data_IF_980540694849
#
_entry.id   IF_980540694849
#
_cell.length_a   1.000
_cell.length_b   1.000
_cell.length_c   1.000
_cell.angle_alpha   90.00
_cell.angle_beta   90.00
_cell.angle_gamma   90.00
#
_symmetry.space_group_name_H-M   'P 1'
#
loop_
_entity.id
_entity.type
_entity.pdbx_description
1 polymer ?
#
# COMPACT_ATOMS: atom_id res chain seq x y z
N UNK A 1 78.35 22.09 18.91
CA UNK A 1 77.26 23.00 19.03
C UNK A 1 76.82 22.33 17.95
N UNK A 2 75.44 22.88 17.70
CA UNK A 2 74.55 22.33 16.93
C UNK A 2 73.22 21.17 16.80
N UNK A 3 72.74 21.47 18.06
CA UNK A 3 71.35 20.83 18.00
C UNK A 3 70.98 20.51 16.46
N UNK A 4 70.16 19.14 16.58
CA UNK A 4 68.87 19.34 15.52
C UNK A 4 67.41 18.32 15.85
N UNK A 5 66.87 19.12 17.01
CA UNK A 5 65.30 17.82 17.41
C UNK A 5 64.51 18.25 15.75
N UNK A 6 64.48 16.69 15.29
CA UNK A 6 63.20 16.78 14.47
C UNK A 6 62.62 16.54 15.75
N UNK A 7 61.06 17.16 15.47
CA UNK A 7 59.67 16.85 15.73
C UNK A 7 58.98 16.03 14.95
N UNK A 8 59.02 15.16 15.28
CA UNK A 8 58.38 13.51 15.00
C UNK A 8 56.84 14.16 15.66
N UNK A 9 56.13 14.96 14.70
CA UNK A 9 54.52 14.87 14.76
C UNK A 9 53.94 13.53 14.74
N UNK A 10 53.42 13.05 15.94
CA UNK A 10 52.81 11.88 15.76
C UNK A 10 51.33 12.33 15.40
N UNK A 11 51.07 12.07 14.09
CA UNK A 11 49.39 11.89 14.23
C UNK A 11 49.06 10.56 15.10
N UNK A 12 48.72 11.24 15.71
CA UNK A 12 47.40 9.30 16.45
C UNK A 12 46.07 10.25 15.81
N UNK A 13 45.86 9.70 14.43
CA UNK A 13 44.25 9.29 13.97
C UNK A 13 44.02 8.91 14.85
N UNK A 14 43.43 9.13 15.95
CA UNK A 14 41.90 8.78 16.67
C UNK A 14 40.89 8.23 15.70
N UNK A 15 41.04 6.80 15.35
CA UNK A 15 39.59 6.17 14.99
C UNK A 15 39.25 6.43 16.13
N UNK A 16 38.09 7.44 15.83
CA UNK A 16 36.54 7.36 16.68
C UNK A 16 35.68 6.07 15.71
N UNK A 17 35.95 4.77 16.39
CA UNK A 17 34.94 3.65 16.50
C UNK A 17 33.62 4.45 16.74
N UNK A 18 32.86 4.84 15.83
CA UNK A 18 31.25 5.23 16.16
C UNK A 18 30.86 4.04 16.22
N UNK A 19 30.64 3.68 18.00
CA UNK A 19 30.56 2.64 18.46
C UNK A 19 28.53 2.93 18.06
N UNK A 20 27.86 3.26 17.17
CA UNK A 20 26.10 3.20 17.64
C UNK A 20 25.82 1.89 18.19
N UNK A 21 24.81 1.96 19.07
CA UNK A 21 24.10 1.01 19.84
C UNK A 21 23.90 -0.44 19.33
N UNK A 22 24.67 -1.45 19.09
CA UNK A 22 23.66 -2.46 18.58
C UNK A 22 22.50 -2.57 17.52
N UNK A 23 21.37 -2.20 18.96
CA UNK A 23 19.98 -2.01 18.68
C UNK A 23 19.69 -0.93 17.71
N UNK A 24 20.57 0.15 17.61
CA UNK A 24 20.61 1.51 16.64
C UNK A 24 21.34 1.31 15.01
N UNK A 25 22.17 -0.06 14.84
CA UNK A 25 22.58 -0.81 13.69
C UNK A 25 21.41 -1.62 13.52
N UNK A 26 20.83 -2.68 14.22
CA UNK A 26 19.77 -3.60 13.57
C UNK A 26 18.65 -2.31 13.08
N UNK A 27 18.26 -1.68 13.54
CA UNK A 27 16.95 -0.47 12.77
C UNK A 27 17.53 0.06 11.93
N UNK A 28 18.83 0.52 11.96
CA UNK A 28 19.15 1.09 10.53
C UNK A 28 18.69 -0.04 9.38
N UNK A 29 19.86 -1.00 9.34
CA UNK A 29 19.38 -2.29 8.92
C UNK A 29 17.92 -2.32 8.16
N UNK A 30 17.10 -2.45 9.40
CA UNK A 30 15.70 -2.75 8.74
C UNK A 30 15.07 -1.40 7.87
N UNK A 31 15.66 -0.86 8.47
CA UNK A 31 15.19 0.91 7.33
C UNK A 31 15.76 0.84 6.50
N UNK A 32 16.65 0.51 5.78
CA UNK A 32 17.32 -0.03 4.25
C UNK A 32 16.48 -0.68 3.53
N UNK A 33 16.32 -2.15 4.09
CA UNK A 33 15.53 -3.17 3.76
C UNK A 33 14.04 -2.71 3.37
N UNK A 34 13.67 -1.99 4.04
CA UNK A 34 12.20 -1.31 4.12
C UNK A 34 11.49 -0.16 2.92
N UNK A 35 13.13 0.16 2.95
CA UNK A 35 13.12 1.88 2.12
C UNK A 35 13.38 0.82 0.42
N UNK A 36 13.86 -0.14 0.09
CA UNK A 36 14.36 -0.42 -0.67
C UNK A 36 12.75 -1.80 -1.32
N UNK A 37 12.70 -2.50 -0.21
CA UNK A 37 11.11 -2.98 -0.91
C UNK A 37 9.96 -2.32 -1.18
N UNK A 38 10.05 -1.17 -0.59
CA UNK A 38 9.09 0.26 -0.79
C UNK A 38 9.13 0.38 -2.40
N UNK A 39 10.90 0.62 -2.84
CA UNK A 39 11.10 1.12 -4.00
C UNK A 39 10.61 0.26 -5.29
N UNK A 40 11.15 -1.01 -4.85
CA UNK A 40 10.70 -1.90 -5.93
C UNK A 40 9.15 -2.26 -6.22
N UNK A 41 8.66 -2.37 -4.70
CA UNK A 41 7.36 -2.26 -4.99
C UNK A 41 6.40 -1.34 -5.87
N UNK A 42 6.56 -0.37 -5.49
CA UNK A 42 5.97 0.93 -6.28
C UNK A 42 6.45 1.43 -7.48
N UNK A 43 7.55 0.78 -7.39
CA UNK A 43 8.28 1.04 -9.12
C UNK A 43 7.45 0.32 -10.49
N UNK A 44 7.45 -0.90 -10.11
CA UNK A 44 6.95 -2.20 -11.12
C UNK A 44 4.88 -1.55 -10.92
N UNK A 45 4.42 -1.41 -9.92
CA UNK A 45 2.93 -0.62 -9.92
C UNK A 45 3.24 0.65 -10.63
N UNK A 46 3.59 1.74 -10.25
CA UNK A 46 3.98 3.02 -11.45
C UNK A 46 4.10 2.41 -13.08
N UNK A 47 4.58 1.50 -13.39
CA UNK A 47 5.10 1.09 -14.82
C UNK A 47 4.01 0.47 -15.30
N UNK A 48 2.91 -0.57 -14.37
CA UNK A 48 2.34 -0.87 -14.70
C UNK A 48 0.91 -0.47 -14.84
N UNK A 49 0.58 0.57 -14.08
CA UNK A 49 -0.20 1.66 -14.14
C UNK A 49 -0.26 2.81 -15.18
N UNK A 50 0.82 2.95 -15.44
CA UNK A 50 1.32 3.58 -17.14
C UNK A 50 0.98 3.20 -18.17
N UNK A 51 1.29 1.96 -17.83
CA UNK A 51 1.51 0.86 -19.60
C UNK A 51 -0.23 0.72 -19.64
N UNK A 52 -1.07 0.45 -17.98
CA UNK A 52 -2.57 0.06 -18.55
C UNK A 52 -2.95 1.53 -18.96
N UNK A 53 -2.79 2.95 -18.47
CA UNK A 53 -3.30 3.99 -18.92
C UNK A 53 -3.11 4.25 -19.85
N UNK A 54 -2.45 3.93 -20.65
CA UNK A 54 -1.52 3.70 -22.24
C UNK A 54 -2.51 3.26 -23.19
N UNK A 55 -3.03 2.10 -22.64
CA UNK A 55 -3.90 0.99 -23.26
C UNK A 55 -6.03 1.24 -22.98
N UNK A 56 -5.82 1.84 -21.94
CA UNK A 56 -6.89 3.22 -22.04
C UNK A 56 -7.49 3.76 -23.41
N UNK A 57 -6.16 4.26 -23.40
CA UNK A 57 -5.90 5.42 -24.33
C UNK A 57 -6.28 5.19 -26.20
N UNK A 58 -5.66 4.07 -26.08
CA UNK A 58 -5.47 3.59 -27.89
C UNK A 58 -6.63 2.72 -28.49
N UNK A 59 -7.52 2.78 -27.52
CA UNK A 59 -8.84 1.55 -28.00
C UNK A 59 -8.34 0.05 -28.17
N UNK A 60 -9.26 -0.61 -27.57
CA UNK A 60 -9.20 -2.41 -27.50
C UNK A 60 -8.61 -2.94 -29.04
N UNK A 61 -8.71 -2.35 -29.97
CA UNK A 61 -8.73 -2.74 -31.88
C UNK A 61 -6.94 -2.32 -31.84
N UNK A 62 -6.60 -2.04 -30.99
CA UNK A 62 -4.88 -1.50 -31.39
C UNK A 62 -3.65 -1.76 -30.16
N UNK A 63 -4.30 -2.73 -29.72
CA UNK A 63 -3.48 -3.51 -28.37
C UNK A 63 -2.84 -4.53 -29.06
N UNK A 64 -1.26 -4.19 -28.97
CA UNK A 64 -0.29 -5.20 -29.48
C UNK A 64 0.11 -6.28 -29.06
N UNK A 65 0.34 -7.46 -29.17
CA UNK A 65 0.89 -8.50 -28.58
C UNK A 65 1.67 -8.56 -27.71
N UNK A 66 2.89 -7.29 -27.74
CA UNK A 66 3.88 -6.40 -27.38
C UNK A 66 3.91 -6.57 -25.96
N UNK A 67 2.38 -5.28 -26.07
CA UNK A 67 1.87 -4.90 -25.15
C UNK A 67 1.40 -5.87 -23.89
N UNK A 68 0.53 -6.47 -24.52
CA UNK A 68 0.10 -7.84 -23.74
C UNK A 68 1.23 -8.38 -23.07
N UNK A 69 2.07 -9.12 -23.20
CA UNK A 69 3.06 -9.43 -23.00
C UNK A 69 3.68 -9.05 -21.92
N UNK A 70 4.37 -7.65 -21.97
CA UNK A 70 4.60 -6.46 -21.00
C UNK A 70 3.89 -6.24 -19.67
N UNK A 71 2.57 -6.00 -20.08
CA UNK A 71 1.80 -6.01 -18.46
C UNK A 71 2.07 -7.74 -17.85
N UNK A 72 2.25 -9.00 -18.52
CA UNK A 72 1.98 -9.71 -17.66
C UNK A 72 3.51 -10.49 -17.05
N UNK A 73 4.59 -10.00 -18.08
CA UNK A 73 6.37 -9.33 -17.16
C UNK A 73 5.91 -8.76 -16.18
N UNK A 74 4.62 -7.41 -15.92
CA UNK A 74 4.88 -6.60 -14.74
C UNK A 74 4.09 -7.57 -13.46
N UNK A 75 3.21 -8.33 -14.75
CA UNK A 75 2.20 -8.75 -13.44
C UNK A 75 3.08 -9.75 -12.47
N UNK A 76 4.09 -10.54 -13.03
CA UNK A 76 4.74 -11.83 -12.54
C UNK A 76 5.61 -10.92 -11.56
N UNK A 77 6.72 -9.97 -12.06
CA UNK A 77 7.45 -9.21 -11.25
C UNK A 77 6.91 -8.38 -9.93
N UNK A 78 5.47 -8.10 -10.49
CA UNK A 78 4.53 -7.94 -9.00
C UNK A 78 4.29 -9.06 -8.02
N UNK A 79 4.22 -10.41 -8.55
CA UNK A 79 3.99 -11.07 -7.75
C UNK A 79 5.17 -12.16 -6.82
N UNK A 80 6.52 -11.60 -7.66
CA UNK A 80 7.51 -11.86 -7.17
C UNK A 80 7.98 -11.11 -6.02
N UNK A 81 7.80 -9.66 -6.27
CA UNK A 81 8.24 -8.80 -5.47
C UNK A 81 7.38 -8.90 -3.99
N UNK A 82 5.99 -9.17 -4.20
CA UNK A 82 4.82 -9.54 -3.36
C UNK A 82 5.57 -10.63 -2.28
N UNK A 83 5.87 -11.64 -2.90
CA UNK A 83 6.42 -12.63 -2.13
C UNK A 83 7.04 -12.50 -1.32
N UNK A 84 8.25 -12.16 -1.96
CA UNK A 84 9.71 -11.77 -1.51
C UNK A 84 9.55 -10.09 0.29
N UNK A 85 8.50 -9.59 -0.03
CA UNK A 85 8.31 -8.53 0.50
C UNK A 85 7.37 -9.17 1.81
N UNK A 86 6.47 -10.43 1.53
CA UNK A 86 5.74 -10.89 3.12
C UNK A 86 6.66 -12.03 3.48
N UNK A 87 7.91 -12.49 2.73
CA UNK A 87 8.80 -13.05 3.75
C UNK A 87 9.71 -11.72 4.48
N UNK A 88 9.97 -10.39 4.17
CA UNK A 88 10.81 -9.63 4.79
C UNK A 88 9.74 -8.87 5.95
N UNK A 89 8.43 -8.98 5.84
CA UNK A 89 7.22 -8.23 6.49
C UNK A 89 7.56 -9.32 8.27
N UNK A 90 7.19 -11.02 7.46
CA UNK A 90 7.19 -11.93 8.66
C UNK A 90 8.37 -11.73 9.52
N UNK A 91 9.80 -11.66 9.04
CA UNK A 91 10.88 -11.55 9.96
C UNK A 91 10.44 -10.23 10.89
N UNK A 92 10.64 -8.94 10.05
CA UNK A 92 10.56 -7.96 10.58
C UNK A 92 9.42 -7.83 11.70
N UNK A 93 8.44 -8.74 11.70
CA UNK A 93 7.26 -8.46 12.48
C UNK A 93 7.23 -9.91 13.12
N UNK A 94 8.31 -11.04 13.42
CA UNK A 94 8.30 -11.85 14.04
C UNK A 94 8.42 -11.86 15.77
N UNK A 95 8.78 -10.40 16.15
CA UNK A 95 8.43 -9.87 17.74
C UNK A 95 7.48 -8.58 18.04
N UNK A 96 6.74 -8.07 17.30
CA UNK A 96 5.72 -7.43 17.10
C UNK A 96 6.19 -6.20 15.98
N UNK A 97 6.05 -5.23 16.38
CA UNK A 97 6.56 -3.80 15.88
C UNK A 97 7.11 -3.35 16.46
N UNK A 98 8.25 -3.33 15.49
CA UNK A 98 9.85 -2.57 15.74
C UNK A 98 9.59 -1.05 16.10
N UNK A 99 10.09 -0.58 17.21
CA UNK A 99 10.21 0.59 17.86
C UNK A 99 11.24 1.59 16.92
N UNK A 100 11.45 2.77 16.79
CA UNK A 100 12.51 3.55 16.42
C UNK A 100 12.69 3.57 14.84
N UNK A 101 11.93 3.21 13.84
CA UNK A 101 11.98 3.04 12.71
C UNK A 101 11.53 4.20 12.14
N UNK A 102 11.95 4.47 10.77
CA UNK A 102 11.42 6.04 10.08
C UNK A 102 9.90 6.02 9.89
N UNK A 103 9.31 7.18 9.75
CA UNK A 103 8.41 7.20 9.17
C UNK A 103 7.84 6.11 8.15
N UNK A 104 8.95 6.50 6.81
CA UNK A 104 8.61 5.62 5.35
C UNK A 104 8.65 4.25 5.73
N UNK A 105 9.68 3.81 6.44
CA UNK A 105 9.24 2.51 6.99
C UNK A 105 8.02 1.80 7.23
N UNK A 106 7.34 2.71 8.28
CA UNK A 106 6.40 1.98 8.87
C UNK A 106 5.62 2.38 7.56
N UNK A 107 5.27 2.85 6.77
CA UNK A 107 4.57 3.20 5.72
C UNK A 107 4.60 1.92 4.68
N UNK A 108 6.04 1.80 4.79
CA UNK A 108 6.41 0.39 4.01
C UNK A 108 5.53 -1.07 4.10
N UNK A 109 5.88 -1.19 5.62
CA UNK A 109 5.30 -2.09 6.30
C UNK A 109 3.74 -2.10 6.30
N UNK A 110 2.86 -1.04 6.30
CA UNK A 110 1.71 -0.81 5.80
C UNK A 110 1.37 -1.46 4.42
N UNK A 111 1.93 -0.55 3.45
CA UNK A 111 1.73 -0.83 2.14
C UNK A 111 1.92 -2.18 1.67
N UNK A 112 2.80 -2.95 2.48
CA UNK A 112 3.02 -4.65 2.00
C UNK A 112 2.03 -5.01 2.66
N UNK A 113 1.69 -5.12 3.85
CA UNK A 113 0.52 -5.36 4.31
C UNK A 113 -0.97 -5.99 3.47
N UNK A 114 -1.33 -3.95 3.07
CA UNK A 114 -2.50 -3.54 2.20
C UNK A 114 -2.48 -4.90 1.03
N UNK A 115 -1.19 -4.76 0.25
CA UNK A 115 -1.25 -5.47 -0.74
C UNK A 115 -1.53 -7.49 -0.32
N UNK A 116 -0.72 -7.23 0.60
CA UNK A 116 -1.14 -9.24 0.69
C UNK A 116 -2.19 -9.56 0.58
N UNK A 117 -2.38 -10.77 0.92
CA UNK A 117 -3.62 -11.63 0.94
C UNK A 117 -4.30 -11.32 1.81
N UNK A 118 -5.28 -12.18 1.87
CA UNK A 118 -6.90 -11.91 2.70
C UNK A 118 -5.53 -12.44 4.34
N UNK A 119 -5.44 -13.94 4.11
CA UNK A 119 -4.80 -14.60 5.46
C UNK A 119 -3.65 -13.92 6.03
N UNK A 120 -2.67 -12.88 5.37
CA UNK A 120 -1.58 -11.93 5.81
C UNK A 120 -2.05 -10.70 6.39
N UNK A 121 -2.92 -9.85 5.72
CA UNK A 121 -3.93 -8.65 5.97
C UNK A 121 -4.45 -9.22 7.35
N UNK A 122 -5.11 -10.45 7.26
CA UNK A 122 -6.06 -10.43 8.80
C UNK A 122 -5.14 -10.61 10.17
N UNK A 123 -3.95 -11.71 9.67
CA UNK A 123 -2.75 -11.76 10.46
C UNK A 123 -2.45 -10.65 11.36
N UNK A 124 -2.00 -9.49 10.20
CA UNK A 124 -1.23 -8.53 10.42
C UNK A 124 -2.18 -6.95 11.20
N UNK A 125 -3.43 -6.97 10.88
CA UNK A 125 -4.32 -6.16 11.42
C UNK A 125 -4.49 -5.61 12.83
N UNK A 126 -4.21 -6.51 14.07
CA UNK A 126 -3.98 -5.99 14.93
C UNK A 126 -2.64 -4.89 15.29
N UNK A 127 -1.51 -5.51 14.88
CA UNK A 127 -0.23 -4.85 14.46
C UNK A 127 -0.42 -3.44 13.88
N UNK A 128 -1.34 -3.16 12.81
CA UNK A 128 -1.57 -2.08 12.04
C UNK A 128 -2.75 -1.36 12.89
N UNK A 129 -3.41 -1.58 13.77
CA UNK A 129 -4.38 -0.92 15.24
C UNK A 129 -2.90 -0.11 15.90
N UNK A 130 -2.35 -1.16 16.08
CA UNK A 130 -1.16 -0.43 17.23
C UNK A 130 -0.41 0.26 16.65
N UNK A 131 -0.06 0.05 15.21
CA UNK A 131 0.93 1.47 14.66
C UNK A 131 -0.08 2.86 14.60
N UNK A 132 -1.31 2.38 14.39
CA UNK A 132 -2.11 3.93 14.14
C UNK A 132 -2.48 4.26 15.21
N UNK A 133 -2.85 3.90 16.26
CA UNK A 133 -2.72 3.87 17.76
C UNK A 133 -1.59 4.92 17.94
N UNK A 134 -0.57 4.53 17.89
CA UNK A 134 0.49 5.19 17.83
C UNK A 134 0.95 6.39 17.13
N UNK A 135 0.30 6.55 16.12
CA UNK A 135 0.16 7.92 14.98
C UNK A 135 1.93 7.26 14.02
N UNK A 136 2.31 6.21 13.98
CA UNK A 136 3.51 5.87 13.11
C UNK A 136 2.47 5.55 11.90
N UNK A 137 1.70 4.97 11.55
CA UNK A 137 0.76 5.40 10.34
C UNK A 137 0.02 5.87 10.62
N UNK A 138 -0.82 6.86 9.58
CA UNK A 138 -2.16 7.22 9.47
C UNK A 138 -3.64 6.68 10.08
N UNK A 139 -4.74 7.19 10.52
CA UNK A 139 -5.54 6.76 10.80
C UNK A 139 -6.39 5.61 9.46
N UNK A 140 -6.37 6.89 8.32
CA UNK A 140 -6.60 6.68 7.47
C UNK A 140 -5.88 5.54 6.31
N UNK A 141 -4.78 5.24 6.77
CA UNK A 141 -4.11 3.97 6.31
C UNK A 141 -4.61 2.56 7.09
N UNK A 142 -5.04 2.75 7.78
CA UNK A 142 -5.72 1.69 9.21
C UNK A 142 -7.03 1.39 8.40
N UNK A 143 -7.64 2.43 8.02
CA UNK A 143 -9.26 2.52 7.56
C UNK A 143 -9.00 1.66 6.55
N UNK A 144 -8.02 2.25 5.44
CA UNK A 144 -7.66 1.67 4.31
C UNK A 144 -7.84 -0.35 3.76
N UNK A 145 -6.95 -0.41 5.06
CA UNK A 145 -6.88 -1.97 5.44
C UNK A 145 -7.62 -2.65 5.82
N UNK A 146 -8.67 -2.13 6.97
CA UNK A 146 -9.39 -2.45 7.46
C UNK A 146 -10.86 -2.67 6.38
N UNK A 147 -11.03 -1.71 5.76
CA UNK A 147 -12.47 -2.06 4.36
C UNK A 147 -11.84 -2.70 3.44
N UNK A 148 -10.69 -3.11 2.98
CA UNK A 148 -9.92 -3.99 1.98
C UNK A 148 -10.23 -5.37 2.39
N UNK A 149 -10.05 -5.59 3.86
CA UNK A 149 -10.86 -6.66 4.45
C UNK A 149 -11.85 -7.34 4.83
N UNK A 150 -12.69 -6.19 4.90
CA UNK A 150 -14.26 -6.46 5.06
C UNK A 150 -14.33 -6.54 3.16
N UNK A 151 -14.14 -5.90 2.40
CA UNK A 151 -14.51 -6.11 1.13
C UNK A 151 -14.07 -7.51 0.09
N UNK A 152 -13.13 -7.57 1.03
CA UNK A 152 -12.16 -9.37 0.33
C UNK A 152 -13.08 -10.49 1.15
N UNK A 153 -13.64 -10.21 2.64
CA UNK A 153 -14.45 -10.93 2.82
C UNK A 153 -15.92 -10.55 2.49
N UNK A 154 -16.80 -10.18 1.43
CA UNK A 154 -18.09 -9.79 1.19
C UNK A 154 -18.83 -9.30 2.03
N UNK A 155 -18.18 -8.48 2.66
CA UNK A 155 -19.09 -7.14 3.93
C UNK A 155 -18.70 -6.15 3.85
N UNK A 156 -19.87 -5.40 4.00
CA UNK A 156 -19.87 -4.18 3.53
C UNK A 156 -18.83 -3.22 4.46
N UNK A 157 -18.08 -2.34 3.89
CA UNK A 157 -16.61 -1.56 4.56
C UNK A 157 -17.35 -0.09 5.33
N UNK A 158 -16.24 0.25 6.31
CA UNK A 158 -16.88 0.97 7.72
C UNK A 158 -16.63 2.49 6.95
N UNK A 159 -15.73 2.77 6.05
CA UNK A 159 -15.00 4.10 5.81
C UNK A 159 -15.18 4.57 4.49
N UNK A 160 -15.69 3.88 3.58
CA UNK A 160 -15.61 4.01 2.35
C UNK A 160 -14.78 4.22 1.37
N UNK A 161 -13.33 3.66 2.09
CA UNK A 161 -12.32 3.71 1.04
C UNK A 161 -12.06 2.71 -0.13
N UNK A 162 -12.94 1.80 -0.46
CA UNK A 162 -12.57 0.81 -1.08
C UNK A 162 -13.92 0.90 -2.58
N UNK A 163 -13.19 0.37 -3.49
CA UNK A 163 -14.40 0.49 -4.61
C UNK A 163 -14.29 -0.75 -5.18
N UNK A 164 -14.83 -0.94 -6.17
CA UNK A 164 -15.37 -1.90 -7.26
C UNK A 164 -15.10 -1.73 -8.67
N UNK A 165 -14.42 -1.82 -10.10
CA UNK A 165 -14.23 -1.35 -11.15
C UNK A 165 -15.11 -2.49 -11.97
N UNK A 166 -15.97 -2.10 -12.61
CA UNK A 166 -17.00 -2.44 -13.84
C UNK A 166 -16.84 -2.21 -15.29
N UNK A 167 -16.63 -3.20 -16.02
CA UNK A 167 -16.49 -2.60 -17.02
C UNK A 167 -18.01 -3.21 -18.31
N UNK A 168 -18.31 -2.48 -19.05
CA UNK A 168 -19.85 -2.53 -19.33
C UNK A 168 -20.09 -2.08 -20.48
N UNK A 169 -20.44 -2.87 -21.41
CA UNK A 169 -20.29 -2.22 -22.91
C UNK A 169 -19.46 -1.30 -23.17
N UNK A 170 -18.14 -1.92 -23.06
CA UNK A 170 -16.58 -1.05 -23.08
C UNK A 170 -15.87 -0.08 -22.39
N UNK A 171 -17.41 0.72 -21.41
CA UNK A 171 -17.17 1.71 -20.35
C UNK A 171 -17.10 1.20 -18.93
N UNK A 172 -15.87 2.05 -18.35
CA UNK A 172 -15.49 1.19 -17.07
C UNK A 172 -16.37 1.91 -16.06
N UNK A 173 -17.11 1.67 -15.21
CA UNK A 173 -17.51 2.63 -14.11
C UNK A 173 -17.44 1.85 -13.11
N UNK A 174 -16.92 2.95 -11.72
CA UNK A 174 -16.45 2.75 -10.27
C UNK A 174 -17.54 2.65 -9.59
N UNK A 175 -17.60 1.61 -8.58
CA UNK A 175 -18.71 1.72 -7.46
C UNK A 175 -17.80 1.72 -6.41
N UNK A 176 -18.11 2.64 -5.05
CA UNK A 176 -17.82 2.89 -3.91
C UNK A 176 -18.38 1.08 -3.58
N UNK A 177 -17.80 0.50 -3.02
CA UNK A 177 -18.17 -0.91 -2.11
C UNK A 177 -18.81 -0.18 -1.26
N UNK A 178 -20.03 -1.20 -1.17
CA UNK A 178 -21.25 -1.31 0.03
C UNK A 178 -21.04 -0.64 1.64
N UNK A 179 -21.54 0.26 1.74
CA UNK A 179 -21.31 0.57 3.50
C UNK A 179 -22.08 0.51 4.27
N UNK A 180 -21.51 0.18 5.56
CA UNK A 180 -22.36 -0.62 6.77
C UNK A 180 -23.39 0.68 7.22
N UNK A 181 -22.91 1.73 7.45
CA UNK A 181 -24.29 2.78 7.74
C UNK A 181 -23.30 3.89 6.99
N UNK A 182 -24.36 4.36 6.19
CA UNK A 182 -24.42 5.80 5.52
C UNK A 182 -24.73 7.00 6.09
N UNK A 183 -24.93 6.83 6.86
CA UNK A 183 -25.65 7.90 8.25
C UNK A 183 -24.62 8.76 8.84
N UNK A 184 -23.72 7.73 9.18
CA UNK A 184 -22.31 7.73 10.24
C UNK A 184 -21.12 7.83 9.28
N UNK A 185 -21.51 7.66 7.73
CA UNK A 185 -20.07 7.77 6.91
C UNK A 185 -19.55 8.82 7.40
N UNK A 186 -19.70 10.09 6.76
CA UNK A 186 -18.94 10.96 6.78
C UNK A 186 -18.33 11.57 8.30
N UNK A 187 -18.90 11.23 9.01
CA UNK A 187 -18.42 11.02 10.99
C UNK A 187 -17.02 10.68 10.98
N UNK A 188 -17.31 9.29 10.16
CA UNK A 188 -16.32 8.14 10.78
C UNK A 188 -14.99 8.55 9.78
N UNK A 189 -15.42 9.27 8.42
CA UNK A 189 -14.41 9.65 7.90
C UNK A 189 -13.82 10.95 7.77
N UNK A 190 -14.39 11.46 8.51
CA UNK A 190 -13.54 13.30 8.92
C UNK A 190 -12.97 13.25 10.22
N UNK A 191 -13.47 11.81 10.99
CA UNK A 191 -12.42 11.14 12.17
C UNK A 191 -10.91 10.62 11.96
N UNK A 192 -10.97 9.96 10.39
CA UNK A 192 -9.92 9.23 9.74
C UNK A 192 -8.95 9.99 8.73
N UNK A 193 -9.48 11.56 8.60
CA UNK A 193 -9.21 12.54 7.87
C UNK A 193 -8.70 12.57 6.50
N UNK A 194 -10.07 11.38 6.14
CA UNK A 194 -10.37 11.30 5.06
C UNK A 194 -11.30 12.06 4.32
N UNK A 195 -12.24 13.32 4.93
CA UNK A 195 -13.19 13.70 4.56
C UNK A 195 -14.43 13.33 3.81
N UNK A 196 -15.50 13.99 3.54
CA UNK A 196 -16.88 13.31 2.99
C UNK A 196 -16.73 12.69 1.87
N UNK A 197 -17.34 11.52 1.67
CA UNK A 197 -17.29 10.72 0.56
C UNK A 197 -18.11 11.30 -0.77
N UNK A 198 -18.72 12.17 -0.76
CA UNK A 198 -19.32 13.45 -2.13
C UNK A 198 -17.97 13.99 -2.39
N UNK A 199 -17.15 14.60 -2.25
CA UNK A 199 -16.02 14.81 -2.47
C UNK A 199 -14.99 14.11 -2.60
N UNK A 200 -14.66 12.80 -1.98
CA UNK A 200 -13.77 12.39 -2.64
C UNK A 200 -14.47 11.25 -4.27
N UNK A 201 -15.32 11.05 -4.24
CA UNK A 201 -16.55 10.38 -5.21
C UNK A 201 -16.45 11.63 -6.61
N UNK A 202 -16.59 12.86 -6.40
CA UNK A 202 -16.17 14.02 -7.31
C UNK A 202 -14.48 13.44 -7.79
N UNK A 203 -13.12 14.16 -6.66
CA UNK A 203 -12.11 13.95 -6.84
C UNK A 203 -11.63 12.51 -7.71
N UNK A 204 -12.29 11.23 -7.62
CA UNK A 204 -12.07 10.05 -7.98
C UNK A 204 -12.52 10.42 -9.33
N UNK A 205 -13.91 10.84 -9.97
CA UNK A 205 -14.22 11.02 -11.01
C UNK A 205 -13.52 11.96 -11.64
N UNK A 206 -13.13 13.09 -11.26
CA UNK A 206 -12.44 13.72 -12.18
C UNK A 206 -10.95 13.28 -12.32
N UNK A 207 -10.13 12.62 -11.25
CA UNK A 207 -9.11 10.98 -11.32
C UNK A 207 -8.88 10.51 -12.78
N UNK A 208 -10.33 9.72 -12.25
CA UNK A 208 -10.22 8.64 -13.40
C UNK A 208 -10.81 8.82 -14.63
N UNK A 209 -11.22 9.32 -14.70
CA UNK A 209 -12.02 10.02 -16.17
C UNK A 209 -13.36 9.37 -16.39
N UNK A 210 -13.68 8.25 -15.52
CA UNK A 210 -15.01 7.71 -15.93
C UNK A 210 -15.94 7.95 -14.70
N UNK A 211 -16.92 6.81 -14.70
CA UNK A 211 -18.43 7.42 -13.93
C UNK A 211 -17.81 6.39 -12.58
N UNK A 212 -18.27 7.38 -10.74
CA UNK A 212 -17.49 6.94 -9.93
C UNK A 212 -19.04 6.89 -9.67
N UNK A 213 -19.90 5.82 -9.01
CA UNK A 213 -20.86 5.50 -8.25
C UNK A 213 -21.10 5.62 -6.63
N UNK A 214 -21.65 6.35 -5.75
CA UNK A 214 -21.64 5.65 -4.37
C UNK A 214 -23.45 5.61 -4.45
N UNK A 215 -23.94 4.39 -4.30
CA UNK A 215 -25.13 4.81 -3.83
C UNK A 215 -25.54 4.13 -1.64
N UNK A 216 -26.20 5.09 -1.21
CA UNK A 216 -25.76 4.66 0.18
C UNK A 216 -26.82 3.47 0.17
N UNK A 217 -27.81 2.91 -0.43
CA UNK A 217 -28.60 2.22 -0.02
C UNK A 217 -27.81 0.53 -0.87
N UNK A 218 -26.83 0.68 -1.65
CA UNK A 218 -26.48 -0.36 -2.31
C UNK A 218 -25.60 -1.54 -1.62
N UNK A 219 -26.20 -2.88 -1.75
CA UNK A 219 -25.73 -3.63 -0.50
C UNK A 219 -24.75 -4.86 -1.31
N UNK A 220 -23.90 -5.66 -0.63
CA UNK A 220 -23.10 -6.58 -1.14
C UNK A 220 -23.88 -7.29 -1.88
N UNK A 221 -24.88 -8.12 -1.44
CA UNK A 221 -25.86 -9.07 -2.02
C UNK A 221 -26.78 -8.47 -3.70
N UNK A 222 -26.98 -6.95 -3.62
CA UNK A 222 -26.95 -6.68 -5.06
C UNK A 222 -25.71 -6.33 -5.95
N UNK A 223 -24.62 -5.85 -5.45
CA UNK A 223 -23.71 -6.38 -6.27
C UNK A 223 -23.22 -7.66 -6.73
N UNK A 224 -23.21 -9.01 -5.94
CA UNK A 224 -23.13 -9.99 -5.97
C UNK A 224 -24.17 -10.41 -7.56
N UNK A 225 -25.59 -10.04 -7.18
CA UNK A 225 -26.46 -10.37 -8.34
C UNK A 225 -26.31 -9.63 -9.18
N UNK A 226 -25.78 -8.42 -9.86
CA UNK A 226 -25.57 -7.53 -10.91
C UNK A 226 -24.74 -8.68 -11.56
N UNK A 227 -24.02 -9.71 -11.37
CA UNK A 227 -22.35 -10.70 -11.65
C UNK A 227 -21.59 -9.88 -11.41
N UNK A 228 -21.63 -8.58 -10.62
CA UNK A 228 -20.23 -7.48 -9.95
C UNK A 228 -19.06 -8.55 -9.34
N UNK A 229 -19.46 -9.61 -9.10
CA UNK A 229 -18.33 -10.78 -7.98
C UNK A 229 -18.28 -11.65 -8.19
N UNK A 230 -17.87 -12.05 -9.57
CA UNK A 230 -17.66 -13.40 -10.26
C UNK A 230 -16.36 -13.67 -10.87
N UNK A 231 -15.45 -12.95 -10.34
CA UNK A 231 -14.30 -13.39 -10.12
C UNK A 231 -13.73 -14.21 -9.12
N UNK A 232 -13.76 -16.11 -9.43
CA UNK A 232 -12.49 -17.07 -8.77
C UNK A 232 -12.12 -16.33 -8.38
N UNK A 233 -11.99 -15.86 -6.39
CA UNK A 233 -10.62 -15.95 -5.91
C UNK A 233 -9.34 -17.24 -6.15
N UNK A 234 -8.32 -16.25 -7.01
CA UNK A 234 -7.36 -17.61 -6.98
C UNK A 234 -6.93 -18.21 -5.66
N UNK A 235 -7.39 -19.19 -4.82
CA UNK A 235 -6.93 -19.79 -3.88
C UNK A 235 -5.53 -19.94 -4.42
#
# INVERSE_FOLDING_TARGET
MRTLMKNVILFASILLAFNAPLQAQDIQEIDSLLTKAYKQDQKVRAESLNLMNRLNNVGADNISAETVDSLMMLQEQTQIIDKENQLLIASILKNGLPKGLSPQSYKAIWLIIDHADLKLQKKYLPIMEEAACKKLISANDFAVLTDRICMKEGKPQKYGTQSYTVTSEGKQVIYIWPVEDARKLNTLRNEIGAGDIETYVQMLKTTVGCEVIYDPELTVSQMKKMGLLNHKSSE
#
